data_IF_184087054065
#
_entry.id   IF_184087054065
#
_cell.length_a   1.000
_cell.length_b   1.000
_cell.length_c   1.000
_cell.angle_alpha   90.00
_cell.angle_beta   90.00
_cell.angle_gamma   90.00
#
_symmetry.space_group_name_H-M   'P 1'
#
loop_
_entity.id
_entity.type
_entity.pdbx_description
1 polymer ?
#
# COMPACT_ATOMS: atom_id res chain seq x y z
N UNK A 1 61.14 -39.92 -22.90
CA UNK A 1 60.41 -40.69 -21.82
C UNK A 1 59.51 -39.26 -21.07
N UNK A 2 60.18 -38.13 -21.03
CA UNK A 2 59.46 -37.32 -20.08
C UNK A 2 58.33 -36.80 -21.10
N UNK A 3 58.41 -36.50 -21.72
CA UNK A 3 57.37 -35.76 -22.77
C UNK A 3 55.90 -36.13 -23.37
N UNK A 4 55.85 -37.91 -22.55
CA UNK A 4 54.68 -38.58 -23.17
C UNK A 4 54.12 -38.85 -21.69
N UNK A 5 54.80 -38.09 -20.62
CA UNK A 5 54.33 -38.36 -19.56
C UNK A 5 53.50 -36.98 -19.12
N UNK A 6 53.86 -35.72 -19.51
CA UNK A 6 53.28 -34.46 -19.40
C UNK A 6 51.84 -34.30 -20.56
N UNK A 7 51.80 -35.18 -21.31
CA UNK A 7 50.66 -34.70 -22.20
C UNK A 7 49.69 -35.81 -21.70
N UNK A 8 50.09 -37.04 -20.83
CA UNK A 8 49.02 -37.70 -20.36
C UNK A 8 48.28 -36.93 -19.46
N UNK A 9 49.13 -36.23 -18.48
CA UNK A 9 48.76 -35.54 -17.09
C UNK A 9 48.02 -34.48 -17.90
N UNK A 10 48.10 -33.43 -18.96
CA UNK A 10 47.34 -32.55 -19.56
C UNK A 10 46.22 -33.03 -19.93
N UNK A 11 46.53 -34.19 -20.76
CA UNK A 11 44.19 -35.38 -20.66
C UNK A 11 43.71 -35.19 -19.39
N UNK A 12 44.30 -35.74 -18.43
CA UNK A 12 43.40 -35.93 -17.59
C UNK A 12 43.14 -34.55 -16.48
N UNK A 13 43.54 -33.55 -16.75
CA UNK A 13 42.85 -32.39 -16.41
C UNK A 13 42.12 -31.50 -17.13
N UNK A 14 41.95 -31.93 -18.28
CA UNK A 14 40.94 -31.58 -18.96
C UNK A 14 39.86 -32.27 -19.35
N UNK A 15 40.05 -33.81 -18.76
CA UNK A 15 38.69 -34.74 -18.48
C UNK A 15 37.78 -34.19 -17.19
N UNK A 16 38.73 -33.80 -16.19
CA UNK A 16 38.31 -33.41 -14.85
C UNK A 16 36.88 -32.27 -14.93
N UNK A 17 37.69 -31.29 -15.75
CA UNK A 17 37.11 -29.73 -16.18
C UNK A 17 35.18 -30.17 -16.85
N UNK A 18 35.21 -31.41 -17.42
CA UNK A 18 34.22 -31.63 -18.54
C UNK A 18 33.14 -32.32 -17.80
N UNK A 19 33.78 -32.87 -15.89
CA UNK A 19 32.42 -33.66 -15.41
C UNK A 19 31.80 -32.88 -14.54
N UNK A 20 32.11 -31.68 -14.03
CA UNK A 20 30.97 -30.97 -13.33
C UNK A 20 30.47 -29.93 -13.81
N UNK A 21 29.91 -30.09 -15.09
CA UNK A 21 29.24 -29.12 -15.71
C UNK A 21 27.26 -30.01 -15.81
N UNK A 22 27.84 -31.30 -15.68
CA UNK A 22 26.36 -31.99 -15.96
C UNK A 22 25.73 -32.83 -14.90
N UNK A 23 25.31 -31.94 -13.79
CA UNK A 23 24.05 -32.29 -13.21
C UNK A 23 23.15 -30.92 -12.38
N UNK A 24 22.98 -29.37 -13.38
CA UNK A 24 21.96 -29.34 -13.27
C UNK A 24 20.65 -29.88 -13.82
N UNK A 25 20.32 -31.38 -13.47
CA UNK A 25 19.48 -31.93 -13.93
C UNK A 25 17.90 -30.73 -14.08
N UNK A 26 17.27 -30.32 -14.79
CA UNK A 26 16.03 -29.84 -15.31
C UNK A 26 15.37 -30.49 -14.22
N UNK A 27 15.35 -29.84 -12.95
CA UNK A 27 14.10 -30.06 -11.68
C UNK A 27 13.25 -28.88 -11.90
N UNK A 28 11.96 -29.27 -12.97
CA UNK A 28 11.19 -28.38 -12.78
C UNK A 28 10.72 -27.96 -11.93
N UNK A 29 10.74 -26.39 -11.58
CA UNK A 29 9.97 -25.87 -10.36
C UNK A 29 8.86 -26.47 -9.64
N UNK A 30 8.62 -26.85 -8.79
CA UNK A 30 6.68 -27.35 -8.78
C UNK A 30 6.24 -26.40 -7.86
N UNK A 31 5.23 -25.63 -8.20
CA UNK A 31 4.06 -24.88 -7.61
C UNK A 31 4.36 -24.32 -6.09
N UNK A 32 4.27 -25.52 -5.31
CA UNK A 32 4.64 -25.56 -3.90
C UNK A 32 6.14 -25.03 -3.75
N UNK A 33 7.05 -24.16 -4.43
CA UNK A 33 7.73 -23.77 -4.17
C UNK A 33 7.44 -22.34 -4.55
N UNK A 34 6.62 -21.80 -5.21
CA UNK A 34 5.75 -20.47 -5.11
C UNK A 34 4.77 -20.21 -3.89
N UNK A 35 4.25 -21.35 -3.74
CA UNK A 35 3.47 -21.48 -2.62
C UNK A 35 4.53 -20.66 -0.96
N UNK A 36 5.87 -21.37 -0.90
CA UNK A 36 6.53 -21.30 0.09
C UNK A 36 7.08 -20.04 -0.28
N UNK A 37 7.47 -19.39 -1.71
CA UNK A 37 8.04 -18.30 -1.46
C UNK A 37 7.22 -16.96 -1.70
N UNK A 38 5.79 -17.00 -1.63
CA UNK A 38 4.93 -16.18 -1.47
C UNK A 38 4.48 -16.12 0.29
N UNK A 39 4.84 -17.14 0.97
CA UNK A 39 4.38 -17.07 2.18
C UNK A 39 6.20 -16.37 2.99
N UNK A 40 7.24 -16.87 2.50
CA UNK A 40 8.69 -16.16 3.00
C UNK A 40 8.21 -14.66 2.36
N UNK A 41 7.67 -14.44 1.25
CA UNK A 41 7.70 -12.60 0.78
C UNK A 41 6.47 -12.35 1.77
N UNK A 42 5.24 -12.50 2.22
CA UNK A 42 4.79 -12.06 3.06
C UNK A 42 5.39 -11.98 4.44
N UNK A 43 5.85 -12.44 5.04
CA UNK A 43 7.11 -12.32 6.14
C UNK A 43 7.90 -11.31 6.16
N UNK A 44 8.33 -11.34 4.89
CA UNK A 44 9.33 -10.20 4.53
C UNK A 44 9.14 -8.98 4.37
N UNK A 45 7.79 -8.41 3.98
CA UNK A 45 7.22 -7.19 3.72
C UNK A 45 6.59 -6.61 5.35
N UNK A 46 6.54 -7.64 6.24
CA UNK A 46 6.59 -7.23 7.83
C UNK A 46 8.09 -6.21 8.00
N UNK A 47 7.53 -4.82 8.25
CA UNK A 47 8.78 -4.45 8.86
C UNK A 47 9.23 -4.80 10.49
N UNK A 48 10.26 -4.74 10.55
CA UNK A 48 10.56 -4.61 11.60
C UNK A 48 10.68 -4.03 12.40
N UNK A 49 10.81 -4.12 13.99
CA UNK A 49 10.45 -2.91 14.92
C UNK A 49 11.41 -1.46 15.40
N UNK A 50 11.58 -0.54 15.44
CA UNK A 50 12.46 0.16 16.11
C UNK A 50 11.74 0.97 17.08
N UNK A 51 11.60 0.80 18.75
CA UNK A 51 11.09 1.90 19.61
C UNK A 51 10.07 0.94 19.60
N UNK A 52 9.31 -0.19 19.20
CA UNK A 52 7.73 -0.30 19.19
C UNK A 52 7.42 0.28 17.91
N UNK A 53 7.81 1.27 17.14
CA UNK A 53 7.24 1.18 15.56
C UNK A 53 7.84 0.55 14.37
N UNK A 54 6.88 0.66 13.28
CA UNK A 54 7.55 0.09 12.48
C UNK A 54 9.07 0.89 11.97
N UNK A 55 9.96 0.21 11.35
CA UNK A 55 11.35 0.70 11.08
C UNK A 55 11.50 1.14 9.36
N UNK A 56 10.92 2.52 9.31
CA UNK A 56 11.15 3.25 8.05
C UNK A 56 12.61 3.58 7.80
N UNK A 57 13.34 3.53 8.48
CA UNK A 57 14.84 3.76 8.57
C UNK A 57 15.27 3.45 6.90
N UNK A 58 16.32 4.32 6.66
CA UNK A 58 17.18 3.71 5.59
C UNK A 58 18.14 2.78 5.42
N UNK A 59 19.01 2.37 6.81
CA UNK A 59 19.83 1.91 7.61
C UNK A 59 18.48 0.64 6.92
N UNK A 60 17.43 0.45 7.77
CA UNK A 60 17.22 -0.53 7.46
C UNK A 60 16.44 -1.11 6.07
N UNK A 61 16.17 -0.09 5.37
CA UNK A 61 15.95 -0.48 3.82
C UNK A 61 17.07 -1.13 2.96
N UNK A 62 18.21 -0.28 3.37
CA UNK A 62 19.56 -0.85 2.95
C UNK A 62 19.86 -2.54 3.07
N UNK A 63 19.15 -2.64 4.56
CA UNK A 63 19.22 -4.08 4.87
C UNK A 63 18.40 -5.37 4.18
N UNK A 64 17.36 -4.51 4.37
CA UNK A 64 15.95 -5.52 3.41
C UNK A 64 16.29 -5.76 1.74
N UNK A 65 17.18 -4.88 1.16
CA UNK A 65 17.16 -4.44 0.32
C UNK A 65 18.26 -5.80 -0.73
N UNK A 66 19.19 -6.55 0.35
CA UNK A 66 19.69 -7.84 0.18
C UNK A 66 18.40 -8.98 0.11
N UNK A 67 17.57 -8.94 1.44
CA UNK A 67 16.82 -10.11 1.28
C UNK A 67 15.78 -10.28 0.06
N UNK A 68 15.33 -8.79 -0.04
CA UNK A 68 14.51 -8.90 -1.18
C UNK A 68 15.35 -9.68 -2.69
N UNK A 69 16.24 -9.25 -3.20
CA UNK A 69 17.13 -9.72 -4.07
C UNK A 69 17.02 -11.07 -4.14
N UNK A 70 17.03 -12.10 -2.90
CA UNK A 70 17.40 -13.25 -2.73
C UNK A 70 15.97 -14.10 -3.08
N UNK A 71 14.47 -13.25 -2.70
CA UNK A 71 13.78 -13.73 -2.71
C UNK A 71 13.02 -13.24 -4.58
N UNK A 72 13.27 -12.37 -4.74
CA UNK A 72 13.40 -11.91 -6.51
C UNK A 72 13.89 -12.68 -6.96
N UNK A 73 15.55 -13.47 -6.81
CA UNK A 73 16.40 -14.65 -8.09
C UNK A 73 15.51 -15.64 -7.34
N UNK A 74 14.74 -16.39 -6.39
CA UNK A 74 14.30 -17.39 -6.64
C UNK A 74 13.02 -17.20 -7.47
N UNK A 75 12.19 -16.50 -7.52
CA UNK A 75 11.05 -16.19 -8.26
C UNK A 75 11.93 -16.38 -9.63
N UNK A 76 12.52 -15.55 -10.13
CA UNK A 76 12.92 -15.38 -11.68
C UNK A 76 14.01 -16.73 -12.11
N UNK A 77 14.56 -17.67 -11.14
CA UNK A 77 14.69 -19.02 -11.76
C UNK A 77 13.67 -19.91 -11.48
N UNK A 78 12.49 -19.91 -11.35
CA UNK A 78 11.04 -20.78 -11.14
C UNK A 78 11.51 -20.80 -13.03
N UNK A 79 11.21 -22.33 -13.51
CA UNK A 79 11.14 -22.89 -14.46
C UNK A 79 9.35 -23.29 -14.63
N UNK A 80 8.83 -22.09 -14.89
CA UNK A 80 7.35 -22.14 -15.06
C UNK A 80 6.77 -22.58 -16.15
N UNK A 81 7.50 -23.36 -17.46
CA UNK A 81 7.96 -23.45 -18.97
C UNK A 81 6.58 -24.59 -18.88
N UNK A 82 6.32 -25.78 -18.33
CA UNK A 82 5.25 -26.76 -17.96
C UNK A 82 4.15 -26.31 -16.81
N UNK A 83 3.98 -25.60 -16.57
CA UNK A 83 2.91 -25.04 -15.34
C UNK A 83 1.62 -24.84 -16.27
N UNK A 84 0.74 -25.46 -16.00
CA UNK A 84 -0.85 -25.28 -16.26
C UNK A 84 -0.73 -23.49 -16.13
N UNK A 85 -1.74 -22.81 -16.68
CA UNK A 85 -1.69 -21.58 -17.05
C UNK A 85 -2.21 -20.65 -15.61
N UNK A 86 -3.08 -21.38 -14.63
CA UNK A 86 -3.40 -20.48 -13.35
C UNK A 86 -2.55 -20.88 -12.45
N UNK A 87 -1.36 -21.30 -12.56
CA UNK A 87 0.19 -21.39 -12.09
C UNK A 87 0.96 -20.37 -12.47
N UNK A 88 0.84 -19.70 -13.51
CA UNK A 88 1.83 -19.14 -14.81
C UNK A 88 0.95 -17.55 -14.18
N UNK A 89 -0.20 -17.40 -14.24
CA UNK A 89 -0.91 -16.52 -13.38
C UNK A 89 -0.05 -15.94 -11.94
N UNK A 90 -0.42 -16.84 -11.28
CA UNK A 90 -0.08 -16.74 -9.93
C UNK A 90 1.37 -16.85 -9.34
N UNK A 91 2.39 -16.79 -10.42
CA UNK A 91 3.66 -16.66 -10.58
C UNK A 91 3.84 -15.08 -10.89
N UNK A 92 3.00 -14.79 -12.09
CA UNK A 92 2.68 -13.16 -12.54
C UNK A 92 2.61 -12.12 -11.59
N UNK A 93 1.20 -12.67 -10.57
CA UNK A 93 0.83 -12.06 -9.61
C UNK A 93 1.80 -11.46 -8.47
N UNK A 94 2.43 -12.75 -8.35
CA UNK A 94 4.28 -12.92 -7.25
C UNK A 94 5.06 -11.57 -7.69
N UNK A 95 4.98 -11.85 -9.19
CA UNK A 95 5.99 -10.92 -9.56
C UNK A 95 5.91 -9.33 -10.26
N UNK A 96 4.45 -9.42 -10.10
CA UNK A 96 4.09 -7.71 -9.51
C UNK A 96 3.88 -7.36 -8.52
N UNK A 97 3.58 -7.73 -7.39
CA UNK A 97 3.62 -7.61 -5.91
C UNK A 97 5.16 -7.13 -5.69
N UNK A 98 6.17 -8.37 -5.86
CA UNK A 98 7.78 -7.80 -6.06
C UNK A 98 8.11 -6.87 -6.59
N UNK A 99 7.83 -6.34 -7.74
CA UNK A 99 7.80 -5.11 -8.79
C UNK A 99 7.13 -3.79 -7.75
N UNK A 100 6.11 -3.83 -6.87
CA UNK A 100 5.39 -2.86 -6.41
C UNK A 100 5.90 -2.71 -5.52
N UNK A 101 6.60 -3.52 -4.77
CA UNK A 101 7.70 -3.31 -4.01
C UNK A 101 8.73 -2.33 -4.26
N UNK A 102 9.79 -3.02 -5.15
CA UNK A 102 11.35 -2.40 -5.99
C UNK A 102 10.35 -0.91 -6.48
N UNK A 103 8.84 -0.64 -6.27
CA UNK A 103 9.04 0.26 -7.16
C UNK A 103 8.61 1.49 -5.90
N UNK A 104 8.46 1.20 -5.23
CA UNK A 104 7.87 1.82 -4.03
C UNK A 104 9.58 2.20 -3.39
N UNK A 105 10.46 1.10 -3.38
CA UNK A 105 11.78 1.40 -2.74
C UNK A 105 12.48 2.74 -3.41
N UNK A 106 12.59 2.44 -4.84
CA UNK A 106 13.42 2.72 -5.75
C UNK A 106 13.01 4.53 -6.45
N UNK A 107 11.09 4.50 -6.53
CA UNK A 107 10.53 5.48 -7.08
C UNK A 107 9.58 6.67 -6.12
N UNK A 108 8.80 6.11 -5.38
CA UNK A 108 7.82 6.82 -4.77
C UNK A 108 8.38 6.65 -3.36
N UNK A 109 9.02 6.00 -2.61
CA UNK A 109 9.40 6.33 -1.54
C UNK A 109 8.66 6.95 -0.26
N UNK A 110 7.62 6.43 -0.20
CA UNK A 110 6.78 7.49 0.30
C UNK A 110 7.08 7.72 1.85
N UNK A 111 7.76 6.85 2.53
CA UNK A 111 8.49 7.10 3.71
C UNK A 111 9.50 8.80 3.84
N UNK A 112 10.12 9.16 2.69
CA UNK A 112 10.98 10.20 2.29
C UNK A 112 9.64 11.68 2.14
N UNK A 113 9.19 11.18 1.16
CA UNK A 113 8.53 12.06 0.66
C UNK A 113 6.94 12.37 1.02
N UNK A 114 6.12 11.30 1.55
CA UNK A 114 4.41 11.65 1.47
C UNK A 114 4.25 11.71 3.23
N UNK A 115 4.02 12.91 3.92
CA UNK A 115 4.08 12.67 5.87
C UNK A 115 2.44 12.03 5.73
N UNK A 116 1.26 11.65 4.91
CA UNK A 116 0.20 10.97 4.93
C UNK A 116 0.79 9.57 4.96
N UNK A 117 1.90 9.08 4.97
CA UNK A 117 2.59 7.95 5.16
C UNK A 117 2.68 7.75 6.53
N UNK A 118 2.91 8.35 7.09
CA UNK A 118 2.77 8.58 8.77
C UNK A 118 1.62 8.64 9.63
N UNK A 119 0.26 8.55 9.14
CA UNK A 119 -0.80 8.55 9.26
C UNK A 119 -1.05 6.89 10.26
N UNK A 120 -1.24 7.56 11.59
CA UNK A 120 -1.35 5.88 12.18
C UNK A 120 -2.73 5.34 12.99
N UNK A 121 -3.63 6.47 12.76
CA UNK A 121 -5.04 6.22 13.44
C UNK A 121 -5.78 5.59 12.06
N UNK A 122 -6.47 4.63 12.02
CA UNK A 122 -7.32 4.82 11.11
C UNK A 122 -8.57 4.44 11.53
N UNK A 123 -10.22 5.08 11.57
CA UNK A 123 -11.18 5.21 11.80
C UNK A 123 -12.20 4.14 10.98
N UNK A 124 -11.80 3.98 10.00
CA UNK A 124 -12.57 3.12 9.23
C UNK A 124 -11.96 1.83 7.89
N UNK A 125 -12.58 0.45 8.13
CA UNK A 125 -11.84 -0.17 7.11
C UNK A 125 -11.55 0.17 5.78
N UNK A 126 -10.56 -0.26 5.73
CA UNK A 126 -10.08 0.12 3.54
C UNK A 126 -10.99 -0.48 3.11
N UNK A 127 -11.50 -0.03 1.51
CA UNK A 127 -12.08 -0.74 0.28
C UNK A 127 -10.73 -0.84 -0.35
N UNK A 128 -10.11 -0.13 -0.26
CA UNK A 128 -8.55 -0.76 -1.04
C UNK A 128 -7.86 -2.27 -0.93
N UNK A 129 -7.38 -2.91 -1.57
CA UNK A 129 -6.67 -4.63 -1.18
C UNK A 129 -5.51 -3.82 -0.91
N UNK A 130 -4.95 -4.55 0.13
CA UNK A 130 -3.68 -4.30 0.78
C UNK A 130 -2.62 -4.41 -0.14
N UNK A 131 -2.63 -5.04 -1.58
CA UNK A 131 -1.72 -4.81 -2.01
C UNK A 131 -1.99 -3.93 -3.29
N UNK A 132 -2.57 -3.03 -3.31
CA UNK A 132 -2.46 -1.96 -4.22
C UNK A 132 -2.28 -0.75 -3.74
N UNK A 133 -1.97 -0.83 -2.46
CA UNK A 133 -1.31 0.67 -1.95
C UNK A 133 -0.10 0.52 -1.13
N UNK A 134 1.14 1.71 -0.84
CA UNK A 134 2.45 1.70 0.03
C UNK A 134 1.94 0.97 0.81
N UNK A 135 2.86 0.01 1.32
CA UNK A 135 2.17 -0.56 2.74
C UNK A 135 2.86 0.19 3.85
N UNK A 136 1.72 0.99 4.14
CA UNK A 136 2.37 1.60 5.57
C UNK A 136 1.61 0.47 6.76
N UNK A 137 1.65 0.61 7.23
CA UNK A 137 1.14 -0.83 8.32
C UNK A 137 0.55 0.21 9.90
N UNK A 138 -0.52 0.52 9.22
CA UNK A 138 -1.36 1.43 10.35
C UNK A 138 -1.19 0.34 11.55
N UNK A 139 -1.05 1.94 12.55
CA UNK A 139 -0.97 1.33 13.71
C UNK A 139 -2.27 1.22 14.97
N UNK A 140 -2.91 1.91 14.58
CA UNK A 140 -4.17 1.64 14.95
C UNK A 140 -5.25 1.79 14.39
N UNK A 141 -6.09 0.52 13.91
CA UNK A 141 -7.07 0.62 13.17
C UNK A 141 -8.68 0.61 13.86
N UNK A 142 -9.23 1.50 14.35
CA UNK A 142 -10.23 1.65 15.02
C UNK A 142 -11.32 1.50 15.07
N UNK A 143 -11.94 0.81 14.00
CA UNK A 143 -13.09 0.27 13.47
C UNK A 143 -12.62 -1.13 13.65
N UNK A 144 -11.65 -2.00 14.25
CA UNK A 144 -11.15 -3.24 14.83
C UNK A 144 -11.75 -3.62 16.15
N UNK A 145 -12.40 -2.42 16.99
CA UNK A 145 -12.78 -2.30 18.34
C UNK A 145 -14.13 -2.24 18.80
N UNK A 146 -14.91 -3.03 19.64
CA UNK A 146 -16.24 -3.10 19.65
C UNK A 146 -15.97 -2.17 21.26
N UNK A 147 -17.24 -1.49 21.23
CA UNK A 147 -17.79 -0.65 22.74
C UNK A 147 -18.70 -1.18 23.26
N UNK A 148 -18.38 -1.22 24.40
CA UNK A 148 -17.44 -0.61 25.62
C UNK A 148 -16.46 -1.50 25.46
N UNK A 149 -15.20 -1.11 25.41
CA UNK A 149 -14.13 -1.61 25.60
C UNK A 149 -13.68 -2.66 26.24
N UNK A 150 -13.54 -4.08 26.47
CA UNK A 150 -12.98 -5.14 27.24
C UNK A 150 -11.44 -4.85 27.80
N UNK A 151 -11.37 -5.48 28.57
CA UNK A 151 -9.84 -4.65 29.68
C UNK A 151 -8.71 -5.32 28.77
N UNK A 152 -8.58 -6.33 27.85
CA UNK A 152 -7.75 -7.01 26.55
C UNK A 152 -7.61 -6.02 25.67
N UNK A 153 -9.19 -5.15 25.32
CA UNK A 153 -8.98 -4.34 24.05
C UNK A 153 -8.62 -2.81 24.90
N UNK A 154 -8.65 -2.77 26.11
CA UNK A 154 -8.19 -1.47 26.49
C UNK A 154 -6.52 -1.45 26.41
N UNK A 155 -6.01 -2.56 26.97
CA UNK A 155 -4.62 -3.07 26.80
C UNK A 155 -3.96 -3.02 25.78
N UNK A 156 -4.67 -3.60 24.62
CA UNK A 156 -4.25 -3.42 23.36
C UNK A 156 -4.21 -1.81 22.38
N UNK A 157 -5.08 -1.05 22.45
CA UNK A 157 -5.26 0.39 22.55
C UNK A 157 -3.93 0.97 23.19
N UNK A 158 -3.92 0.67 24.76
CA UNK A 158 -3.01 1.54 25.40
C UNK A 158 -1.50 1.11 24.58
N UNK A 159 -1.19 -0.09 24.42
CA UNK A 159 -0.36 -0.57 23.34
C UNK A 159 0.24 0.13 22.10
N UNK A 160 -1.07 0.30 21.29
CA UNK A 160 -1.16 0.97 20.32
C UNK A 160 -0.77 2.05 19.85
N UNK A 161 -1.40 3.32 20.88
CA UNK A 161 -1.28 4.29 21.17
C UNK A 161 0.00 4.79 21.44
N UNK A 162 0.69 4.04 22.67
CA UNK A 162 1.91 4.30 23.11
C UNK A 162 3.33 4.27 21.92
N UNK A 163 3.19 3.75 20.37
CA UNK A 163 3.92 3.67 19.37
C UNK A 163 3.55 4.74 18.54
N UNK A 164 2.51 5.36 18.83
CA UNK A 164 2.92 7.00 18.00
C UNK A 164 3.69 8.06 18.39
N UNK A 165 4.11 8.27 19.52
CA UNK A 165 4.81 9.29 19.46
C UNK A 165 6.41 9.10 18.86
N UNK A 166 7.10 7.99 19.17
CA UNK A 166 8.49 6.95 18.65
C UNK A 166 8.37 7.07 16.92
N UNK A 167 7.47 6.93 16.35
CA UNK A 167 7.27 6.58 15.11
C UNK A 167 6.75 8.35 14.53
N UNK A 168 6.40 9.24 14.83
CA UNK A 168 5.91 10.60 14.63
C UNK A 168 7.70 11.29 14.75
N UNK A 169 8.40 10.95 15.97
CA UNK A 169 9.90 10.99 15.95
C UNK A 169 10.99 11.12 14.85
N UNK A 170 10.22 9.10 14.72
CA UNK A 170 11.00 8.90 13.27
C UNK A 170 10.84 9.39 11.91
N UNK A 171 9.43 9.58 11.77
CA UNK A 171 9.00 10.88 10.50
C UNK A 171 9.74 11.78 10.07
N UNK A 172 10.04 12.15 11.26
CA UNK A 172 10.79 13.77 11.25
C UNK A 172 12.51 13.55 10.81
N UNK A 173 13.02 12.53 11.05
CA UNK A 173 14.21 12.07 10.17
C UNK A 173 14.02 11.79 8.78
N UNK A 174 13.27 10.46 8.61
CA UNK A 174 12.71 10.39 7.17
C UNK A 174 12.40 11.18 6.56
N UNK A 175 11.50 12.37 6.62
CA UNK A 175 10.52 12.56 5.44
C UNK A 175 11.60 14.16 5.05
N UNK A 176 12.43 13.83 4.24
CA UNK A 176 13.80 14.21 3.86
C UNK A 176 13.43 14.76 2.10
N UNK A 177 12.54 14.39 1.61
CA UNK A 177 11.70 14.43 0.47
C UNK A 177 11.14 16.03 -0.06
N UNK A 178 11.14 16.41 -1.19
CA UNK A 178 10.64 17.76 -1.94
C UNK A 178 9.43 17.35 -2.78
N UNK A 179 8.56 16.85 -2.05
CA UNK A 179 7.14 16.81 -2.63
C UNK A 179 6.07 17.80 -2.26
N UNK A 180 6.10 18.35 -2.72
CA UNK A 180 4.86 19.80 -2.21
C UNK A 180 3.71 19.79 -1.88
N UNK A 181 2.72 19.12 -3.23
CA UNK A 181 1.45 18.48 -3.09
C UNK A 181 1.33 17.27 -1.65
N UNK A 182 2.16 16.37 -1.72
CA UNK A 182 2.34 15.43 -0.77
C UNK A 182 2.38 15.83 0.66
N UNK A 183 2.88 17.03 0.68
CA UNK A 183 3.55 17.47 1.98
C UNK A 183 2.17 18.24 2.12
N UNK A 184 1.45 19.29 1.40
CA UNK A 184 0.09 20.07 1.52
C UNK A 184 -0.73 19.10 1.72
N UNK A 185 -1.16 17.94 1.19
CA UNK A 185 -2.23 17.06 1.64
C UNK A 185 -1.92 15.84 2.89
N UNK A 186 -0.74 15.84 3.09
CA UNK A 186 0.25 15.02 4.43
C UNK A 186 -0.28 15.88 5.73
N UNK A 187 -0.70 16.99 5.74
CA UNK A 187 -0.79 17.55 6.72
C UNK A 187 -2.24 17.69 7.01
N UNK A 188 -2.84 17.82 6.16
CA UNK A 188 -4.83 17.60 6.44
C UNK A 188 -4.80 16.57 6.92
N UNK A 189 -4.00 15.50 6.44
CA UNK A 189 -4.23 13.71 7.43
C UNK A 189 -3.66 14.22 8.53
N UNK A 190 -2.88 14.00 8.95
CA UNK A 190 -2.42 14.46 10.17
C UNK A 190 -2.62 15.42 11.45
N UNK A 191 -3.89 16.12 10.76
CA UNK A 191 -4.62 16.98 11.26
C UNK A 191 -6.55 16.45 11.58
N UNK A 192 -6.46 15.67 10.74
CA UNK A 192 -7.87 14.85 10.72
C UNK A 192 -6.94 13.47 11.88
N UNK A 193 -6.04 13.48 11.81
CA UNK A 193 -5.60 12.03 12.99
C UNK A 193 -5.90 12.59 14.68
N UNK A 194 -5.66 14.16 14.71
CA UNK A 194 -5.66 14.88 15.87
C UNK A 194 -7.06 14.95 16.30
N UNK A 195 -7.96 15.07 14.97
CA UNK A 195 -9.41 15.08 15.68
C UNK A 195 -9.88 13.79 16.16
N UNK A 196 -9.43 12.61 15.53
CA UNK A 196 -9.66 11.49 15.81
C UNK A 196 -9.23 10.83 16.95
N UNK A 197 -8.27 11.18 17.39
CA UNK A 197 -7.46 10.64 18.64
C UNK A 197 -8.92 11.61 19.61
N UNK A 198 -8.97 13.04 19.46
CA UNK A 198 -10.41 13.19 20.77
C UNK A 198 -11.50 12.76 20.17
N UNK A 199 -12.10 12.11 19.05
CA UNK A 199 -13.15 11.43 19.08
C UNK A 199 -13.22 10.48 20.25
N UNK A 200 -11.70 9.54 19.53
CA UNK A 200 -11.60 8.27 20.47
C UNK A 200 -11.36 8.66 22.21
N UNK A 201 -10.99 9.67 22.16
CA UNK A 201 -10.58 10.24 23.69
C UNK A 201 -12.40 9.93 24.27
N UNK A 202 -13.52 10.44 23.69
CA UNK A 202 -14.71 10.24 24.37
C UNK A 202 -15.23 9.14 24.28
N UNK A 203 -14.89 8.28 23.76
CA UNK A 203 -15.69 6.82 23.76
C UNK A 203 -14.97 5.88 24.53
N UNK A 204 -13.69 6.13 25.19
CA UNK A 204 -12.93 5.62 26.18
C UNK A 204 -13.41 5.39 27.44
N UNK A 205 -13.11 4.56 28.80
CA UNK A 205 -13.62 4.70 29.68
C UNK A 205 -12.73 5.65 30.31
N UNK A 206 -13.55 6.95 30.79
CA UNK A 206 -12.89 8.24 31.83
C UNK A 206 -12.33 8.04 33.05
N UNK A 207 -12.52 6.73 33.49
CA UNK A 207 -11.80 6.29 35.05
C UNK A 207 -10.38 5.48 34.86
N UNK A 208 -10.04 4.85 33.27
CA UNK A 208 -8.75 4.31 32.97
C UNK A 208 -7.51 5.73 32.98
N UNK A 209 -6.91 5.58 34.40
CA UNK A 209 -6.10 6.99 33.64
C UNK A 209 -4.40 6.50 32.67
N UNK A 210 -4.43 5.31 32.79
CA UNK A 210 -2.94 4.92 31.74
C UNK A 210 -3.90 5.14 30.62
N UNK A 211 -5.00 4.82 29.90
CA UNK A 211 -5.64 5.24 28.21
C UNK A 211 -5.64 6.08 28.62
N UNK A 212 -5.93 7.23 29.00
CA UNK A 212 -6.36 8.77 28.80
C UNK A 212 -5.14 9.08 28.52
N UNK A 213 -3.93 8.54 29.66
CA UNK A 213 -2.48 9.48 29.08
C UNK A 213 -1.74 8.88 28.29
N UNK A 214 -2.02 7.86 27.40
CA UNK A 214 -1.65 7.49 26.08
C UNK A 214 -2.70 8.26 25.21
N UNK A 215 -3.89 8.06 25.02
CA UNK A 215 -4.29 9.15 24.15
C UNK A 215 -3.66 10.67 24.33
N UNK A 216 -3.45 11.16 25.38
CA UNK A 216 -2.76 12.90 25.78
C UNK A 216 -0.96 12.83 24.94
N UNK A 217 -0.71 11.79 24.98
CA UNK A 217 0.48 11.75 25.18
C UNK A 217 0.89 11.36 23.27
N UNK A 218 -0.03 10.96 22.79
CA UNK A 218 -0.48 10.36 20.88
C UNK A 218 -0.47 11.55 20.31
N UNK A 219 -1.83 12.29 21.12
CA UNK A 219 -2.84 13.75 20.69
C UNK A 219 -1.37 14.90 20.50
N UNK A 220 -0.56 14.75 21.78
CA UNK A 220 0.63 15.71 21.75
C UNK A 220 1.51 15.76 20.43
N UNK A 221 1.71 14.35 20.78
CA UNK A 221 3.14 13.71 19.49
C UNK A 221 2.19 14.49 18.36
N UNK A 222 1.64 14.15 17.74
CA UNK A 222 0.32 14.47 16.77
C UNK A 222 0.52 16.19 16.07
N UNK A 223 0.13 16.23 17.71
CA UNK A 223 -0.04 18.12 17.12
C UNK A 223 1.61 18.55 16.56
N UNK A 224 2.25 18.31 17.88
CA UNK A 224 3.86 18.87 17.47
C UNK A 224 4.01 18.44 16.45
N UNK A 225 4.05 16.97 15.35
CA UNK A 225 4.53 16.24 14.31
C UNK A 225 3.76 17.64 13.27
N UNK A 226 2.56 17.45 13.24
CA UNK A 226 1.23 18.73 12.13
C UNK A 226 1.98 20.31 12.14
N UNK A 227 2.63 20.54 13.26
CA UNK A 227 3.17 22.16 13.60
C UNK A 227 4.43 21.90 12.85
N UNK A 228 5.41 20.94 12.91
CA UNK A 228 6.78 20.73 12.50
C UNK A 228 5.97 20.93 10.60
N UNK A 229 5.17 19.55 9.94
CA UNK A 229 4.81 19.75 8.78
C UNK A 229 4.80 21.08 8.19
N UNK A 230 3.67 21.81 8.92
CA UNK A 230 3.84 23.28 8.65
C UNK A 230 4.84 24.32 8.11
N UNK A 231 5.19 24.25 9.27
CA UNK A 231 6.83 24.80 9.81
C UNK A 231 7.51 24.42 8.35
N UNK A 232 7.85 23.36 7.57
CA UNK A 232 9.03 23.13 6.50
C UNK A 232 8.29 22.76 5.45
N UNK A 233 6.76 22.71 5.07
CA UNK A 233 5.78 23.07 4.22
C UNK A 233 6.40 23.83 2.94
N UNK A 234 6.66 25.22 3.38
CA UNK A 234 6.95 26.15 2.42
C UNK A 234 8.76 25.93 2.00
N UNK A 235 9.31 24.64 2.31
CA UNK A 235 10.27 24.84 1.48
C UNK A 235 10.94 23.54 0.70
N UNK A 236 8.65 23.20 0.80
CA UNK A 236 8.84 22.02 0.17
C UNK A 236 7.95 22.64 -1.54
N UNK A 237 9.11 22.37 -2.60
CA UNK A 237 8.45 23.19 -3.88
C UNK A 237 8.76 22.23 -4.96
N UNK A 238 9.40 20.78 -5.14
CA UNK A 238 9.58 20.09 -5.86
C UNK A 238 8.04 19.80 -6.38
N UNK A 239 8.28 18.09 -7.59
CA UNK A 239 7.37 17.87 -7.69
C UNK A 239 6.33 16.75 -6.83
N UNK A 240 5.30 16.20 -6.72
CA UNK A 240 4.25 14.95 -6.24
C UNK A 240 4.43 14.10 -6.82
N UNK A 241 4.02 14.15 -8.83
CA UNK A 241 4.31 12.94 -9.40
C UNK A 241 5.13 12.33 -9.68
N UNK A 242 5.34 11.30 -10.16
CA UNK A 242 6.36 10.18 -10.28
C UNK A 242 6.77 10.57 -11.91
N UNK A 243 5.89 11.01 -13.12
CA UNK A 243 6.38 11.11 -14.06
C UNK A 243 5.73 9.75 -15.22
N UNK A 244 6.00 10.46 -16.61
CA UNK A 244 5.03 9.08 -17.38
C UNK A 244 5.49 7.64 -17.48
N UNK A 245 7.20 7.96 -17.69
CA UNK A 245 7.68 6.99 -17.52
C UNK A 245 7.65 5.94 -16.46
N UNK A 246 7.60 6.53 -15.60
CA UNK A 246 7.51 5.74 -13.75
C UNK A 246 6.16 5.15 -14.03
N UNK A 247 5.40 6.05 -14.53
CA UNK A 247 3.80 5.63 -14.16
C UNK A 247 3.43 4.37 -15.83
N UNK A 248 3.67 4.50 -16.62
CA UNK A 248 3.85 3.63 -17.75
C UNK A 248 4.65 2.20 -17.16
N UNK A 249 5.56 2.38 -16.11
CA UNK A 249 6.34 1.38 -15.91
C UNK A 249 5.53 0.54 -15.30
N UNK A 250 4.51 1.09 -14.10
CA UNK A 250 4.13 0.88 -12.73
C UNK A 250 2.52 0.00 -13.62
N UNK A 251 2.24 0.78 -14.36
CA UNK A 251 0.98 0.20 -14.95
C UNK A 251 1.43 -1.42 -15.55
N UNK A 252 2.71 -1.16 -16.47
CA UNK A 252 2.82 -2.62 -17.15
C UNK A 252 3.46 -3.62 -16.25
N UNK A 253 4.46 -3.35 -15.02
CA UNK A 253 5.04 -4.37 -14.70
C UNK A 253 4.26 -4.46 -13.43
N UNK A 254 3.37 -3.86 -12.13
CA UNK A 254 2.34 -3.85 -11.30
C UNK A 254 1.29 -3.80 -11.13
N UNK A 255 0.27 -3.28 -12.22
CA UNK A 255 -0.95 -3.36 -12.20
C UNK A 255 -1.29 -4.52 -13.62
N UNK A 256 -0.26 -4.79 -14.18
CA UNK A 256 -0.16 -5.90 -15.78
C UNK A 256 -0.84 -5.60 -16.51
N UNK A 257 -1.42 -4.07 -16.75
CA UNK A 257 -1.95 -3.02 -17.13
C UNK A 257 -1.17 -3.18 -18.83
N UNK A 258 -1.46 -3.66 -19.96
CA UNK A 258 -0.28 -3.64 -21.32
C UNK A 258 -0.46 -1.62 -21.70
N UNK A 259 -1.24 -1.10 -21.12
CA UNK A 259 -1.11 0.45 -21.79
C UNK A 259 0.09 1.56 -21.17
N UNK A 260 0.27 2.27 -21.96
CA UNK A 260 1.36 3.61 -21.67
C UNK A 260 0.68 4.82 -21.02
N UNK A 261 1.08 5.32 -20.75
CA UNK A 261 0.56 6.59 -20.03
C UNK A 261 -0.54 7.58 -21.12
N UNK A 262 0.08 7.29 -22.47
CA UNK A 262 -0.67 8.20 -23.19
C UNK A 262 -1.51 7.82 -24.16
N UNK A 263 -1.51 6.26 -24.10
CA UNK A 263 -2.88 5.47 -24.33
C UNK A 263 -4.13 5.29 -23.53
N UNK A 264 -3.53 5.16 -22.03
CA UNK A 264 -4.74 5.56 -21.00
C UNK A 264 -5.40 6.74 -20.79
N UNK A 265 -4.77 8.01 -21.08
CA UNK A 265 -4.81 9.19 -21.45
C UNK A 265 -6.17 9.30 -22.29
N UNK A 266 -6.07 8.48 -23.66
CA UNK A 266 -6.65 8.92 -24.78
C UNK A 266 -7.75 8.05 -24.45
N UNK A 267 -7.57 7.02 -24.01
CA UNK A 267 -8.73 6.16 -23.68
C UNK A 267 -9.52 6.77 -22.63
N UNK A 268 -9.48 7.53 -21.64
CA UNK A 268 -10.19 8.41 -20.14
C UNK A 268 -10.44 9.28 -21.24
N UNK A 269 -10.06 9.73 -22.31
CA UNK A 269 -10.68 11.29 -23.04
C UNK A 269 -12.18 10.98 -23.74
N UNK A 270 -11.71 9.84 -24.47
CA UNK A 270 -12.98 8.91 -25.11
C UNK A 270 -14.42 8.51 -24.06
N UNK A 271 -13.98 8.01 -22.76
CA UNK A 271 -15.15 7.27 -22.03
C UNK A 271 -15.57 8.71 -21.37
N UNK A 272 -14.72 10.30 -21.23
CA UNK A 272 -15.39 11.47 -20.57
C UNK A 272 -16.30 11.66 -21.80
N UNK A 273 -15.76 11.79 -22.71
CA UNK A 273 -16.47 12.25 -24.07
C UNK A 273 -18.01 12.07 -24.36
N UNK A 274 -17.79 10.08 -24.02
CA UNK A 274 -18.61 9.41 -24.13
C UNK A 274 -19.82 9.63 -22.83
N UNK A 275 -19.43 9.81 -21.96
CA UNK A 275 -20.00 10.36 -20.44
C UNK A 275 -20.71 11.27 -20.37
N UNK A 276 -19.49 12.65 -20.95
CA UNK A 276 -20.57 14.48 -21.19
C UNK A 276 -22.13 13.61 -21.96
N UNK A 277 -21.84 13.33 -23.30
CA UNK A 277 -22.76 13.30 -24.11
C UNK A 277 -24.03 12.37 -23.63
N UNK A 278 -23.91 11.52 -22.97
CA UNK A 278 -24.89 11.09 -21.96
C UNK A 278 -25.51 11.30 -21.47
N UNK A 279 -24.65 11.89 -20.42
CA UNK A 279 -25.61 13.51 -19.78
C UNK A 279 -26.36 14.52 -20.00
N UNK A 280 -25.50 15.11 -21.24
CA UNK A 280 -26.19 15.50 -22.19
C UNK A 280 -27.87 15.29 -22.62
N UNK A 281 -28.09 13.65 -23.12
CA UNK A 281 -28.65 13.46 -23.55
C UNK A 281 -30.00 12.97 -22.61
N UNK A 282 -29.44 12.68 -21.48
CA UNK A 282 -30.08 12.16 -19.85
C UNK A 282 -30.87 13.48 -19.37
N UNK A 283 -29.80 14.93 -19.61
CA UNK A 283 -30.35 16.30 -19.47
C UNK A 283 -31.75 16.53 -19.77
N UNK A 284 -31.30 16.53 -21.55
CA UNK A 284 -32.31 16.98 -22.51
C UNK A 284 -33.81 15.95 -22.55
N UNK A 285 -33.72 14.47 -21.90
CA UNK A 285 -35.02 13.83 -21.89
C UNK A 285 -35.89 14.09 -20.45
N UNK A 286 -34.92 14.71 -19.63
CA UNK A 286 -35.52 15.02 -18.54
C UNK A 286 -35.23 16.48 -17.75
N UNK A 287 -35.78 17.33 -19.59
CA UNK A 287 -35.75 18.64 -19.02
C UNK A 287 -36.94 19.34 -18.53
N UNK A 288 -37.95 18.75 -18.13
CA UNK A 288 -38.69 19.11 -18.22
C UNK A 288 -39.42 18.11 -16.57
N UNK A 289 -38.77 17.87 -15.74
CA UNK A 289 -38.66 17.12 -15.10
C UNK A 289 -38.31 18.28 -13.87
N UNK A 290 -39.08 18.34 -12.57
CA UNK A 290 -38.66 18.98 -11.41
C UNK A 290 -37.24 18.81 -11.31
N UNK A 291 -36.38 20.13 -10.86
CA UNK A 291 -35.31 19.97 -10.14
C UNK A 291 -35.18 19.34 -8.70
N UNK A 292 -34.41 18.47 -8.48
CA UNK A 292 -33.88 17.96 -7.13
C UNK A 292 -34.06 18.76 -6.33
N UNK A 293 -34.24 18.60 -5.14
CA UNK A 293 -33.90 19.50 -4.04
C UNK A 293 -33.09 18.71 -3.00
N UNK A 294 -32.03 19.92 -2.41
CA UNK A 294 -31.24 18.53 -1.37
C UNK A 294 -31.52 18.85 -0.15
N UNK A 295 -31.77 18.06 0.38
CA UNK A 295 -32.31 17.62 1.93
C UNK A 295 -31.71 19.13 2.87
N UNK A 296 -32.82 19.38 3.43
CA UNK A 296 -32.62 20.14 4.92
C UNK A 296 -31.74 19.96 6.08
N UNK A 297 -31.38 18.85 6.39
CA UNK A 297 -31.38 18.12 7.70
C UNK A 297 -30.46 17.06 7.27
N UNK A 298 -30.06 15.99 7.56
CA UNK A 298 -29.62 14.62 8.31
C UNK A 298 -30.66 13.98 8.29
N UNK A 299 -31.49 14.43 9.28
CA UNK A 299 -33.12 13.49 9.31
C UNK A 299 -34.39 13.31 8.17
N UNK A 300 -34.19 14.19 7.18
CA UNK A 300 -34.93 14.59 6.25
C UNK A 300 -33.94 13.67 5.12
N UNK A 301 -32.89 13.93 4.56
CA UNK A 301 -32.20 12.70 4.18
C UNK A 301 -32.33 11.55 4.20
N UNK A 302 -32.11 11.25 5.56
CA UNK A 302 -32.27 9.62 5.74
C UNK A 302 -33.92 9.04 5.29
N UNK A 303 -34.69 9.92 6.08
CA UNK A 303 -36.34 9.88 5.23
C UNK A 303 -36.58 9.70 3.49
N UNK A 304 -35.66 10.84 2.78
CA UNK A 304 -35.94 11.05 1.54
C UNK A 304 -34.82 9.26 0.93
N UNK A 305 -33.62 9.30 1.36
CA UNK A 305 -33.05 7.76 1.59
C UNK A 305 -33.85 6.80 1.78
N UNK A 306 -34.49 6.69 2.43
CA UNK A 306 -35.48 5.28 3.10
C UNK A 306 -36.49 4.93 1.50
N UNK A 307 -37.51 6.15 1.68
CA UNK A 307 -38.25 6.16 0.42
C UNK A 307 -37.74 5.55 -1.55
N UNK A 308 -36.52 6.11 -1.35
CA UNK A 308 -35.77 6.38 -2.76
C UNK A 308 -35.49 4.72 -2.68
N UNK A 309 -35.19 4.22 -1.83
CA UNK A 309 -34.71 2.44 -1.78
C UNK A 309 -36.20 1.44 -2.05
N UNK A 310 -36.73 2.12 -0.99
CA UNK A 310 -37.98 1.50 -1.06
C UNK A 310 -38.98 1.75 -2.97
N UNK A 311 -38.88 2.93 -3.12
CA UNK A 311 -39.47 2.57 -4.57
C UNK A 311 -38.17 2.47 -5.64
N UNK A 312 -37.20 2.36 -5.30
CA UNK A 312 -36.04 1.37 -6.45
C UNK A 312 -36.50 -0.25 -6.20
N UNK A 313 -36.78 -0.72 -5.02
CA UNK A 313 -37.10 -2.35 -4.84
C UNK A 313 -37.96 -2.37 -5.25
N UNK A 314 -39.36 -1.57 -5.32
CA UNK A 314 -40.84 -1.83 -6.29
C UNK A 314 -40.67 -2.25 -6.86
N UNK A 315 -39.85 -0.65 -7.74
CA UNK A 315 -39.79 -1.12 -9.57
C UNK A 315 -38.95 -2.32 -9.89
N UNK A 316 -37.99 -3.05 -9.20
CA UNK A 316 -36.96 -4.19 -9.37
C UNK A 316 -37.86 -5.19 -9.55
N UNK A 317 -38.84 -5.32 -8.44
CA UNK A 317 -39.68 -5.99 -8.23
C UNK A 317 -40.63 -6.56 -9.34
N UNK A 318 -41.67 -5.35 -9.91
CA UNK A 318 -42.53 -5.19 -10.24
C UNK A 318 -42.24 -5.15 -12.05
N UNK A 319 -41.01 -5.36 -12.13
CA UNK A 319 -39.57 -5.74 -14.39
C UNK A 319 -39.52 -7.23 -13.73
N UNK A 320 -39.33 -7.62 -12.75
CA UNK A 320 -39.06 -9.23 -12.91
C UNK A 320 -40.11 -10.32 -13.18
#
# INVERSE_FOLDING_TARGET
MLFSRFVLLCLMLLFSCTLNSENKANQTSNYKDLEKLFTDWREFEKPPTLDGAPDYTKSQFDKSKKNYQILRNRLENMDTTNWPVHHKVDWHIVLAEMNGYDFNYRVLKPWERDPAFYQTVWMYESDVPAHEGPTNHAVLEFWSYDFPLSIDEEERLENELSIIPSFLRQAKNNLTGNARDLWVAGIENIKDQEKDLDYIKKQVNQNNSSLIQKLQSAKQATSAFKFWLEEMAPTKTGPSGIGKENYTWYQQNVHLLPFTWEEEVDLLQRELDRAWSSLKLEELRNKDLPKLKAANSPEEFSKLTEKSVVKMMTFLTEKN
#
